data_IF_232470650247
#
_entry.id   IF_232470650247
#
_cell.length_a   1.000
_cell.length_b   1.000
_cell.length_c   1.000
_cell.angle_alpha   90.00
_cell.angle_beta   90.00
_cell.angle_gamma   90.00
#
_symmetry.space_group_name_H-M   'P 1'
#
loop_
_entity.id
_entity.type
_entity.pdbx_description
1 polymer ?
#
# COMPACT_ATOMS: atom_id res chain seq x y z
N UNK A 1 -3.95 -15.97 -21.34
CA UNK A 1 -3.07 -15.41 -20.17
C UNK A 1 -3.27 -15.73 -18.90
N UNK A 2 -2.66 -15.83 -18.07
CA UNK A 2 -2.92 -16.28 -16.60
C UNK A 2 -3.53 -15.05 -15.89
N UNK A 3 -4.91 -15.77 -15.16
CA UNK A 3 -5.20 -14.61 -14.71
C UNK A 3 -4.80 -13.96 -13.01
N UNK A 4 -3.20 -14.31 -13.18
CA UNK A 4 -2.52 -13.80 -12.15
C UNK A 4 -1.53 -12.90 -12.37
N UNK A 5 -1.15 -12.13 -11.93
CA UNK A 5 0.15 -10.81 -12.21
C UNK A 5 1.27 -11.57 -12.13
N UNK A 6 2.32 -11.11 -12.68
CA UNK A 6 4.02 -11.93 -12.83
C UNK A 6 4.66 -12.08 -11.81
N UNK A 7 4.06 -11.38 -10.14
CA UNK A 7 4.56 -11.27 -8.99
C UNK A 7 3.74 -12.56 -8.69
N UNK A 8 2.61 -12.37 -8.38
CA UNK A 8 1.96 -13.74 -8.30
C UNK A 8 1.89 -15.28 -8.89
N UNK A 9 2.57 -15.26 -9.82
CA UNK A 9 2.91 -16.14 -10.75
C UNK A 9 4.49 -16.44 -10.02
N UNK A 10 5.12 -15.58 -9.63
CA UNK A 10 6.86 -15.54 -9.14
C UNK A 10 6.11 -16.66 -7.27
N UNK A 11 5.37 -16.26 -6.64
CA UNK A 11 5.12 -16.48 -5.34
C UNK A 11 4.53 -18.17 -5.70
N UNK A 12 3.89 -18.58 -6.80
CA UNK A 12 2.94 -19.29 -7.05
C UNK A 12 4.39 -20.60 -7.70
N UNK A 13 5.69 -20.56 -7.67
CA UNK A 13 6.77 -21.57 -7.94
C UNK A 13 6.82 -21.87 -7.08
N UNK A 14 6.34 -21.44 -5.57
CA UNK A 14 7.34 -21.47 -4.26
C UNK A 14 6.16 -22.22 -3.56
N UNK A 15 5.22 -22.46 -3.97
CA UNK A 15 3.53 -22.78 -3.20
C UNK A 15 3.93 -24.03 -2.16
N UNK A 16 4.58 -24.55 -2.41
CA UNK A 16 4.65 -25.88 -1.55
C UNK A 16 5.02 -25.48 0.29
N UNK A 17 6.41 -24.55 -0.22
CA UNK A 17 7.10 -23.78 1.10
C UNK A 17 5.88 -22.94 1.96
N UNK A 18 4.46 -23.21 1.62
CA UNK A 18 3.52 -22.26 2.40
C UNK A 18 2.62 -23.15 2.57
N UNK A 19 2.51 -24.03 2.34
CA UNK A 19 0.95 -24.86 2.91
C UNK A 19 0.71 -25.15 4.23
N UNK A 20 1.76 -24.81 5.32
CA UNK A 20 1.72 -24.48 6.57
C UNK A 20 1.74 -23.10 7.28
N UNK A 21 2.12 -22.64 6.75
CA UNK A 21 2.27 -21.00 6.76
C UNK A 21 0.55 -20.53 7.11
N UNK A 22 0.83 -19.17 8.18
CA UNK A 22 -0.38 -18.55 8.34
C UNK A 22 -0.16 -17.39 7.89
N UNK A 23 -0.65 -16.83 6.84
CA UNK A 23 0.13 -15.51 5.98
C UNK A 23 -0.58 -14.65 5.91
N UNK A 24 -0.14 -13.34 6.18
CA UNK A 24 -1.01 -12.15 6.37
C UNK A 24 -0.26 -11.73 4.51
N UNK A 25 -1.01 -11.17 3.62
CA UNK A 25 -0.92 -10.60 2.49
C UNK A 25 -1.19 -8.70 2.39
N UNK A 26 -0.09 -8.39 1.96
CA UNK A 26 -0.33 -6.97 2.22
C UNK A 26 0.81 -6.00 0.91
N UNK A 27 0.62 -4.76 0.35
CA UNK A 27 1.22 -4.11 -0.48
C UNK A 27 0.15 -3.80 -1.27
N UNK A 28 1.14 -4.17 -3.09
CA UNK A 28 -0.12 -3.86 -4.05
C UNK A 28 -0.88 -5.15 -4.58
N UNK A 29 -2.30 -6.01 -3.87
CA UNK A 29 -2.94 -7.08 -4.05
C UNK A 29 -3.56 -6.32 -5.61
N UNK A 30 -3.02 -6.81 -6.82
CA UNK A 30 -3.71 -6.04 -8.05
C UNK A 30 -4.77 -7.70 -8.51
N UNK A 31 -4.33 -8.56 -7.77
CA UNK A 31 -4.63 -9.82 -8.35
C UNK A 31 -5.53 -10.76 -6.86
N UNK A 32 -6.16 -11.55 -6.99
CA UNK A 32 -7.49 -12.43 -5.89
C UNK A 32 -6.19 -13.46 -5.46
N UNK A 33 -4.86 -13.87 -5.81
CA UNK A 33 -4.33 -14.79 -5.12
C UNK A 33 -4.46 -15.07 -3.60
N UNK A 34 -4.46 -14.08 -2.58
CA UNK A 34 -4.33 -13.87 -1.54
C UNK A 34 -5.69 -14.88 -1.32
N UNK A 35 -6.97 -14.65 -1.77
CA UNK A 35 -7.90 -15.46 -1.23
C UNK A 35 -7.92 -17.16 -2.20
N UNK A 36 -6.93 -17.24 -2.73
CA UNK A 36 -6.85 -18.96 -3.54
C UNK A 36 -5.60 -19.66 -3.13
N UNK A 37 -4.65 -18.77 -2.48
CA UNK A 37 -3.24 -19.62 -1.82
C UNK A 37 -3.08 -20.26 -0.95
N UNK A 38 -2.80 -21.65 -1.58
CA UNK A 38 -2.73 -22.82 -0.40
C UNK A 38 -1.79 -22.63 0.50
N UNK A 39 -2.76 -22.54 1.99
CA UNK A 39 -1.88 -21.77 3.02
C UNK A 39 -2.72 -22.62 4.30
N UNK A 40 -2.11 -22.34 5.29
CA UNK A 40 -2.79 -22.88 6.81
C UNK A 40 -3.88 -22.02 7.21
N UNK A 41 -3.53 -20.64 6.89
CA UNK A 41 -4.53 -19.62 6.86
C UNK A 41 -4.05 -18.20 6.40
N UNK A 42 -4.75 -17.49 5.62
CA UNK A 42 -4.88 -16.20 4.93
C UNK A 42 -5.47 -15.00 5.23
N UNK A 43 -4.87 -14.13 5.53
CA UNK A 43 -5.54 -12.79 5.69
C UNK A 43 -5.14 -11.57 4.65
N UNK A 44 -5.56 -10.24 4.58
CA UNK A 44 -5.21 -9.94 3.77
C UNK A 44 -5.30 -7.84 4.47
N UNK A 45 -4.20 -7.19 4.53
CA UNK A 45 -4.28 -6.04 4.68
C UNK A 45 -4.30 -5.06 3.80
N UNK A 46 -5.30 -3.97 3.12
CA UNK A 46 -4.77 -2.97 1.89
C UNK A 46 -5.08 -1.71 2.38
N UNK A 47 -4.54 -0.80 1.76
CA UNK A 47 -5.27 0.78 1.81
C UNK A 47 -5.54 1.28 0.26
N UNK A 48 -6.40 0.41 -0.44
CA UNK A 48 -7.00 0.38 -1.58
C UNK A 48 -7.99 -0.36 -1.47
N UNK A 49 -8.83 0.70 -1.68
CA UNK A 49 -10.78 0.58 -1.38
C UNK A 49 -11.22 -1.03 -2.37
N UNK A 50 -10.86 -0.34 -3.71
CA UNK A 50 -10.85 -2.08 -4.83
C UNK A 50 -10.47 -3.09 -4.88
N UNK A 51 -9.13 -3.07 -4.54
CA UNK A 51 -8.30 -4.86 -3.86
C UNK A 51 -9.14 -5.14 -2.99
N UNK A 52 -9.78 -4.68 -1.45
CA UNK A 52 -10.42 -4.75 -0.88
C UNK A 52 -11.91 -5.41 -0.99
N UNK A 53 -12.65 -4.19 -1.87
CA UNK A 53 -13.64 -5.19 -2.35
C UNK A 53 -14.26 -6.37 -3.08
N UNK A 54 -12.63 -6.55 -4.43
CA UNK A 54 -12.52 -7.62 -4.73
C UNK A 54 -12.23 -8.82 -3.92
N UNK A 55 -11.67 -8.59 -2.83
CA UNK A 55 -10.65 -10.07 -1.97
C UNK A 55 -12.00 -10.06 -1.07
N UNK A 56 -13.16 -9.23 -0.39
CA UNK A 56 -13.48 -9.40 0.81
C UNK A 56 -15.08 -10.14 0.33
N UNK A 57 -14.95 -10.33 -0.93
CA UNK A 57 -15.87 -11.08 -1.11
C UNK A 57 -15.71 -12.96 -1.34
N UNK A 58 -14.76 -12.83 -1.55
CA UNK A 58 -14.35 -14.44 -1.33
C UNK A 58 -13.77 -15.02 0.27
N UNK A 59 -12.69 -13.26 1.16
CA UNK A 59 -11.87 -13.86 2.35
C UNK A 59 -12.98 -12.97 3.34
N UNK A 60 -14.47 -12.70 3.34
CA UNK A 60 -14.77 -12.18 4.44
C UNK A 60 -13.98 -10.74 5.43
N UNK A 61 -14.28 -11.21 6.32
CA UNK A 61 -13.08 -10.69 7.46
C UNK A 61 -12.42 -10.90 7.42
N UNK A 62 -11.30 -11.73 6.82
CA UNK A 62 -9.64 -12.22 6.93
C UNK A 62 -9.32 -11.12 5.93
N UNK A 63 -9.94 -9.94 5.31
CA UNK A 63 -9.09 -9.23 4.74
C UNK A 63 -9.92 -7.77 5.39
N UNK A 64 -8.46 -6.98 5.47
CA UNK A 64 -9.05 -5.47 6.12
C UNK A 64 -9.01 -4.29 5.37
N UNK A 65 -9.19 -3.24 5.49
CA UNK A 65 -9.18 -2.07 4.65
C UNK A 65 -9.35 -0.91 5.86
N UNK A 66 -8.13 0.02 5.55
CA UNK A 66 -7.47 0.69 7.16
C UNK A 66 -6.20 1.49 6.18
N UNK A 67 -6.06 2.58 6.66
CA UNK A 67 -4.88 3.55 6.52
C UNK A 67 -3.38 2.31 7.49
N UNK A 68 -3.80 2.36 8.45
CA UNK A 68 -2.89 1.96 9.73
C UNK A 68 -3.35 0.22 9.77
N UNK A 69 -2.62 -0.76 9.69
CA UNK A 69 -2.98 -2.43 10.32
C UNK A 69 -2.85 -2.04 11.63
N UNK A 70 -4.00 -2.66 12.27
CA UNK A 70 -4.13 -2.79 13.52
C UNK A 70 -3.37 -4.23 14.39
N UNK A 71 -3.27 -4.55 15.34
CA UNK A 71 -2.49 -5.60 15.70
C UNK A 71 -3.54 -6.81 15.59
N UNK A 72 -4.95 -6.66 15.83
CA UNK A 72 -5.74 -7.87 15.02
C UNK A 72 -5.78 -8.53 13.67
N UNK A 73 -5.17 -7.28 12.92
CA UNK A 73 -5.36 -7.71 11.22
C UNK A 73 -4.45 -8.49 11.04
N UNK A 74 -2.97 -8.43 11.91
CA UNK A 74 -2.05 -9.23 11.64
C UNK A 74 -1.94 -10.50 12.77
N UNK A 75 -2.73 -10.57 13.70
CA UNK A 75 -3.18 -11.73 14.62
C UNK A 75 -2.95 -13.12 14.21
N UNK A 76 -2.13 -13.97 14.89
CA UNK A 76 -2.08 -15.24 14.34
C UNK A 76 -1.07 -15.23 13.00
N UNK A 77 -0.65 -14.54 12.29
CA UNK A 77 0.02 -14.65 11.31
C UNK A 77 1.94 -14.82 11.43
N UNK A 78 2.21 -15.68 11.15
CA UNK A 78 3.46 -16.14 11.24
C UNK A 78 4.41 -15.57 9.83
N UNK A 79 3.97 -15.43 8.61
CA UNK A 79 4.26 -14.92 7.38
C UNK A 79 4.08 -14.10 7.19
N UNK A 80 4.56 -12.50 6.65
CA UNK A 80 4.32 -11.77 5.52
C UNK A 80 4.69 -11.69 4.06
N UNK A 81 3.86 -11.91 3.10
CA UNK A 81 3.79 -11.57 1.95
C UNK A 81 3.16 -10.51 1.13
N UNK A 82 4.44 -9.23 1.10
CA UNK A 82 4.01 -8.35 0.48
C UNK A 82 4.39 -7.91 -0.64
N UNK A 83 3.79 -7.15 -1.33
CA UNK A 83 3.51 -6.57 -2.94
C UNK A 83 4.23 -5.50 -3.06
N UNK A 84 5.46 -5.30 -3.31
CA UNK A 84 5.80 -4.52 -3.50
C UNK A 84 5.42 -3.26 -4.32
N UNK A 85 4.85 -2.12 -3.53
CA UNK A 85 4.46 -1.12 -5.21
C UNK A 85 5.55 0.01 -5.41
N UNK A 86 4.60 0.61 -6.76
CA UNK A 86 5.25 1.51 -7.80
C UNK A 86 5.96 2.72 -6.48
N UNK A 87 5.91 3.34 -5.13
CA UNK A 87 6.25 4.32 -4.51
C UNK A 87 7.16 3.93 -3.40
N UNK A 88 8.07 4.08 -3.42
CA UNK A 88 9.53 3.43 -2.18
C UNK A 88 8.59 4.27 -1.08
N UNK A 89 8.56 5.39 -0.65
CA UNK A 89 7.40 5.66 0.49
C UNK A 89 6.40 5.30 0.76
N UNK A 90 5.49 5.03 0.22
CA UNK A 90 4.01 4.07 0.36
C UNK A 90 4.40 2.69 0.74
N UNK A 91 5.24 2.57 0.21
CA UNK A 91 6.24 0.93 0.48
C UNK A 91 7.13 1.04 2.05
N UNK A 92 7.38 1.99 3.01
CA UNK A 92 8.00 2.22 3.59
C UNK A 92 7.36 2.26 4.80
N UNK A 93 6.17 2.89 4.78
CA UNK A 93 4.75 3.40 5.40
C UNK A 93 4.60 2.12 5.46
N UNK A 94 4.01 1.30 4.85
CA UNK A 94 3.12 0.03 5.36
C UNK A 94 4.03 -1.15 5.77
N UNK A 95 5.29 -0.96 5.17
CA UNK A 95 6.51 -1.95 5.88
C UNK A 95 6.47 -1.49 7.39
N UNK A 96 6.90 -0.38 7.61
CA UNK A 96 7.04 -0.11 9.18
C UNK A 96 5.93 -0.20 9.93
N UNK A 97 4.46 -0.08 9.20
CA UNK A 97 3.48 -0.08 10.19
C UNK A 97 3.37 -1.61 10.38
N UNK A 98 3.37 -2.58 9.05
CA UNK A 98 2.78 -4.26 9.04
C UNK A 98 4.15 -4.81 9.98
N UNK A 99 5.26 -4.53 10.24
CA UNK A 99 6.46 -5.29 10.70
C UNK A 99 6.37 -4.82 12.03
N UNK A 100 5.48 -3.48 12.44
CA UNK A 100 6.13 -3.12 14.25
C UNK A 100 4.86 -3.94 14.61
N UNK A 101 3.80 -4.63 14.06
CA UNK A 101 2.73 -5.46 15.04
C UNK A 101 3.18 -6.83 15.04
N UNK A 102 4.14 -7.62 13.67
CA UNK A 102 4.46 -8.73 13.70
C UNK A 102 5.28 -9.17 14.28
N UNK A 103 5.03 -10.68 14.91
CA UNK A 103 5.93 -11.20 15.67
C UNK A 103 7.56 -11.56 15.47
N UNK A 104 8.50 -11.18 16.14
CA UNK A 104 9.66 -11.38 16.13
C UNK A 104 10.08 -12.74 15.74
N UNK A 105 11.05 -13.12 14.71
CA UNK A 105 11.06 -14.53 14.19
C UNK A 105 9.69 -14.69 13.11
N UNK A 106 9.18 -13.73 12.23
CA UNK A 106 8.34 -14.16 11.31
C UNK A 106 9.28 -14.34 9.93
N UNK A 107 8.37 -14.96 8.93
CA UNK A 107 9.11 -14.86 7.58
C UNK A 107 8.11 -13.68 7.11
N UNK A 108 9.73 -12.96 6.14
CA UNK A 108 8.48 -11.71 5.64
C UNK A 108 9.61 -11.78 3.71
N UNK A 109 8.33 -12.49 3.37
CA UNK A 109 8.53 -12.89 1.88
C UNK A 109 8.49 -10.84 1.31
N UNK A 110 9.02 -10.36 0.34
CA UNK A 110 8.57 -9.59 -0.66
C UNK A 110 8.98 -9.72 -1.50
N UNK A 111 7.92 -9.28 -2.61
CA UNK A 111 7.69 -9.69 -4.01
C UNK A 111 7.44 -8.46 -4.84
N UNK A 112 7.86 -8.21 -6.29
CA UNK A 112 7.87 -7.20 -7.09
C UNK A 112 8.79 -7.15 -8.35
N UNK A 113 7.63 -5.94 -9.42
CA UNK A 113 8.68 -6.06 -10.32
C UNK A 113 10.22 -4.86 -10.40
N UNK A 114 11.31 -5.55 -11.17
CA UNK A 114 12.22 -4.98 -10.99
C UNK A 114 12.64 -3.33 -10.88
N UNK A 115 11.31 -3.05 -12.54
CA UNK A 115 11.67 -1.59 -12.76
C UNK A 115 10.64 -0.62 -11.63
N UNK A 116 9.81 -1.16 -10.92
CA UNK A 116 9.25 -0.68 -9.88
C UNK A 116 10.09 -0.27 -8.40
N UNK A 117 11.80 -0.90 -8.42
CA UNK A 117 12.75 -0.96 -7.38
C UNK A 117 12.17 -1.68 -6.58
N UNK A 118 12.09 -2.92 -6.63
CA UNK A 118 11.42 -4.03 -5.34
C UNK A 118 13.51 -3.89 -5.05
N UNK A 119 14.26 -4.30 -5.55
CA UNK A 119 15.81 -4.53 -4.90
C UNK A 119 16.05 -3.37 -3.99
N UNK A 120 15.21 -1.90 -3.45
CA UNK A 120 15.21 -1.12 -2.61
C UNK A 120 15.06 -2.16 -1.32
N UNK A 121 14.06 -3.45 -1.45
CA UNK A 121 13.68 -4.28 -0.21
C UNK A 121 14.66 -4.19 0.81
N UNK A 122 16.03 -4.55 0.09
CA UNK A 122 17.11 -5.12 0.99
C UNK A 122 17.60 -4.27 1.98
N UNK A 123 18.14 -2.63 1.12
CA UNK A 123 18.25 -1.94 2.09
C UNK A 123 17.54 -1.72 2.63
N UNK A 124 16.29 -1.08 2.25
CA UNK A 124 15.09 -0.79 3.84
C UNK A 124 15.01 -1.28 4.71
N UNK A 125 15.38 -3.27 4.94
CA UNK A 125 14.60 -3.77 5.86
C UNK A 125 15.84 -4.14 6.60
N UNK A 126 16.79 -3.93 5.82
CA UNK A 126 18.64 -4.12 6.20
C UNK A 126 18.82 -4.23 8.39
N UNK A 127 18.05 -3.31 8.99
CA UNK A 127 18.27 -3.52 9.97
C UNK A 127 16.88 -4.20 10.48
N UNK A 128 16.04 -4.84 10.24
CA UNK A 128 14.48 -5.22 10.94
C UNK A 128 14.48 -6.51 10.10
N UNK A 129 15.00 -6.91 8.85
CA UNK A 129 14.52 -8.45 8.75
C UNK A 129 15.50 -8.23 7.43
N UNK A 130 16.83 -8.97 7.31
CA UNK A 130 17.93 -8.71 6.15
C UNK A 130 17.25 -10.03 5.22
N UNK A 131 16.97 -9.00 4.13
CA UNK A 131 16.41 -9.74 2.75
C UNK A 131 17.79 -10.41 2.26
N UNK A 132 17.63 -11.74 1.39
CA UNK A 132 18.29 -12.16 0.80
C UNK A 132 17.33 -12.72 -0.39
N UNK A 133 17.69 -12.71 -1.80
CA UNK A 133 16.76 -12.87 -3.11
C UNK A 133 17.25 -14.65 -2.98
N UNK A 134 15.76 -14.47 -2.79
CA UNK A 134 15.21 -16.28 -3.65
C UNK A 134 15.18 -16.52 -4.93
N UNK A 135 14.26 -15.63 -5.62
CA UNK A 135 14.03 -15.81 -7.16
C UNK A 135 13.96 -14.42 -7.63
N UNK A 136 14.09 -15.27 -9.54
CA UNK A 136 14.15 -14.22 -10.51
C UNK A 136 13.24 -14.50 -11.66
N UNK A 137 11.54 -14.19 -11.96
CA UNK A 137 11.69 -14.67 -13.53
C UNK A 137 10.59 -13.16 -13.15
N UNK A 138 10.39 -13.57 -14.69
CA UNK A 138 8.82 -12.57 -15.48
C UNK A 138 9.66 -10.79 -15.18
N UNK A 139 10.43 -10.49 -14.83
CA UNK A 139 10.73 -9.47 -14.64
C UNK A 139 10.25 -9.12 -13.18
N UNK A 140 10.26 -10.24 -12.20
CA UNK A 140 10.15 -9.57 -11.02
C UNK A 140 11.70 -10.21 -9.93
N UNK A 141 11.22 -9.80 -8.88
CA UNK A 141 12.76 -10.47 -7.83
C UNK A 141 11.13 -10.97 -6.80
N UNK A 142 11.67 -11.96 -6.08
CA UNK A 142 11.39 -12.76 -4.78
C UNK A 142 12.29 -12.64 -3.54
N UNK A 143 12.02 -11.66 -2.21
CA UNK A 143 13.08 -11.91 -1.23
C UNK A 143 12.78 -12.19 -0.20
N UNK A 144 13.58 -13.23 0.46
CA UNK A 144 13.03 -13.51 1.82
C UNK A 144 14.04 -13.02 2.98
N UNK A 145 13.39 -12.58 3.98
CA UNK A 145 14.35 -13.03 5.46
C UNK A 145 13.29 -12.92 6.35
N UNK A 146 14.11 -12.76 8.09
CA UNK A 146 13.02 -13.17 9.31
C UNK A 146 13.24 -11.84 9.49
N UNK A 147 12.09 -11.55 10.47
CA UNK A 147 12.01 -10.41 11.29
C UNK A 147 12.67 -10.47 12.52
N UNK A 148 13.87 -9.91 12.60
CA UNK A 148 14.76 -10.27 14.20
C UNK A 148 14.25 -8.70 14.75
N UNK A 149 14.14 -7.74 14.07
CA UNK A 149 13.94 -6.57 15.45
C UNK A 149 12.28 -5.67 14.10
N UNK A 150 11.47 -5.34 15.82
CA UNK A 150 10.32 -4.59 15.01
C UNK A 150 10.65 -2.56 15.23
N UNK A 151 10.33 -2.61 13.68
CA UNK A 151 10.40 -0.65 14.13
C UNK A 151 9.39 -0.61 14.62
N UNK A 152 9.89 0.84 15.02
CA UNK A 152 8.91 1.76 15.81
C UNK A 152 8.01 2.55 14.80
N UNK A 153 6.89 2.30 14.95
CA UNK A 153 5.55 3.28 13.86
C UNK A 153 4.77 3.53 14.62
N UNK A 154 4.71 5.70 14.29
CA UNK A 154 3.72 6.36 14.99
C UNK A 154 2.95 6.82 13.57
N UNK A 155 1.88 7.00 13.20
CA UNK A 155 1.25 7.45 12.46
C UNK A 155 1.59 9.36 12.33
N UNK A 156 1.85 9.60 13.31
CA UNK A 156 1.86 11.45 13.36
C UNK A 156 3.19 11.56 12.73
N UNK A 157 4.29 10.86 12.58
CA UNK A 157 6.09 11.48 12.19
C UNK A 157 5.74 10.77 10.48
N UNK A 158 4.41 10.40 9.76
CA UNK A 158 4.08 10.35 8.78
C UNK A 158 3.65 11.49 7.71
N UNK A 159 3.60 12.44 8.20
CA UNK A 159 2.61 13.49 7.96
C UNK A 159 3.64 14.34 7.31
N UNK A 160 3.35 14.53 6.15
CA UNK A 160 4.55 15.92 5.76
C UNK A 160 3.44 16.72 5.27
N UNK A 161 3.92 18.34 5.18
CA UNK A 161 2.87 19.32 5.12
C UNK A 161 3.73 20.04 4.13
N UNK A 162 3.57 21.20 3.21
CA UNK A 162 3.64 21.83 2.02
C UNK A 162 2.43 22.99 2.09
N UNK A 163 3.03 23.95 2.02
CA UNK A 163 1.87 25.47 1.40
C UNK A 163 1.97 25.88 0.07
N UNK A 164 0.69 25.70 -0.49
CA UNK A 164 0.51 26.58 -1.64
C UNK A 164 -0.54 27.60 -1.84
N UNK A 165 -0.11 28.73 -1.98
CA UNK A 165 -0.88 29.69 -2.16
C UNK A 165 -1.69 30.50 -0.80
N UNK A 166 -1.16 29.98 0.58
CA UNK A 166 -1.39 30.30 1.80
C UNK A 166 -2.55 29.15 2.05
N UNK A 167 -2.44 27.58 1.33
CA UNK A 167 -3.10 27.11 1.78
C UNK A 167 -2.13 25.54 2.42
N UNK A 168 -1.81 25.36 3.31
CA UNK A 168 -1.28 24.24 4.18
C UNK A 168 -2.49 22.85 3.58
N UNK A 169 -1.52 22.06 3.25
CA UNK A 169 -1.69 20.63 2.45
C UNK A 169 -1.07 19.67 2.97
N UNK A 170 -1.80 18.92 3.93
CA UNK A 170 -1.15 17.53 4.70
C UNK A 170 -1.42 16.28 3.97
N UNK A 171 -0.08 15.59 3.70
CA UNK A 171 -0.45 14.45 2.59
C UNK A 171 0.42 13.44 3.20
N UNK A 172 0.08 12.02 2.91
CA UNK A 172 0.53 10.63 3.63
C UNK A 172 1.73 10.05 2.51
N UNK A 173 2.56 8.79 2.78
CA UNK A 173 2.72 7.90 1.32
C UNK A 173 1.72 7.27 1.12
N UNK A 174 1.77 7.36 -0.06
CA UNK A 174 0.85 6.47 -1.02
C UNK A 174 0.05 7.56 -2.01
N UNK A 175 -0.25 8.57 -1.66
CA UNK A 175 -1.33 9.66 -2.01
C UNK A 175 -0.42 10.47 -3.06
N UNK A 176 -1.33 10.67 -4.36
CA UNK A 176 -0.77 11.52 -5.54
C UNK A 176 -0.14 12.82 -5.10
N UNK A 177 0.35 13.81 -6.04
CA UNK A 177 0.46 14.85 -5.64
C UNK A 177 1.04 15.68 -3.76
N UNK A 178 2.41 14.77 -3.76
CA UNK A 178 2.56 14.89 -2.30
C UNK A 178 3.06 15.99 -2.49
N UNK A 179 3.81 16.12 -3.30
CA UNK A 179 5.12 17.46 -3.17
C UNK A 179 5.08 18.67 -3.76
N UNK A 180 3.05 18.96 -4.31
CA UNK A 180 2.75 19.94 -5.26
C UNK A 180 2.14 19.90 -5.64
N UNK A 181 1.10 20.79 -6.54
CA UNK A 181 0.60 21.06 -7.31
C UNK A 181 0.97 20.56 -8.59
N UNK A 182 0.66 19.59 -9.13
CA UNK A 182 0.92 19.24 -10.68
C UNK A 182 0.42 20.01 -11.57
N UNK A 183 1.65 20.28 -12.92
CA UNK A 183 0.95 20.62 -13.99
C UNK A 183 -0.26 20.81 -14.02
N UNK A 184 -1.27 19.52 -14.19
CA UNK A 184 -2.32 19.14 -14.55
C UNK A 184 -3.20 19.52 -14.05
N UNK A 185 -3.03 19.51 -12.62
CA UNK A 185 -3.88 20.62 -11.84
C UNK A 185 -4.13 21.77 -11.56
N UNK A 186 -2.70 22.37 -12.31
CA UNK A 186 -2.90 23.54 -12.12
C UNK A 186 -3.45 24.23 -13.56
N UNK A 187 -3.49 23.58 -14.69
CA UNK A 187 -4.08 23.58 -16.29
C UNK A 187 -5.50 23.35 -15.69
N UNK A 188 -6.13 22.64 -15.42
CA UNK A 188 -6.99 22.52 -14.71
C UNK A 188 -8.41 23.50 -13.85
N UNK A 189 -7.86 24.22 -12.81
CA UNK A 189 -8.14 25.36 -12.41
C UNK A 189 -7.72 26.18 -13.06
N UNK A 190 -6.89 26.55 -14.06
CA UNK A 190 -6.88 27.93 -14.94
C UNK A 190 -8.27 27.90 -15.74
N UNK A 191 -9.02 26.68 -16.07
CA UNK A 191 -10.51 26.72 -16.33
C UNK A 191 -11.45 26.91 -15.76
N UNK A 192 -11.24 26.97 -14.67
CA UNK A 192 -12.66 27.12 -13.84
C UNK A 192 -12.18 28.96 -13.67
N UNK A 193 -13.89 29.32 -13.63
CA UNK A 193 -14.25 30.76 -13.24
C UNK A 193 -14.81 31.16 -11.74
N UNK A 194 -14.12 32.42 -11.83
CA UNK A 194 -14.65 32.59 -10.09
C UNK A 194 -16.13 33.03 -9.98
N UNK A 195 -16.53 32.52 -8.51
CA UNK A 195 -18.02 32.22 -8.56
C UNK A 195 -18.80 31.11 -9.01
N UNK A 196 -18.46 29.85 -9.57
CA UNK A 196 -18.93 28.87 -10.04
C UNK A 196 -19.69 28.77 -9.03
N UNK A 197 -21.23 28.54 -9.70
CA UNK A 197 -22.44 27.77 -8.33
C UNK A 197 -22.49 26.14 -8.92
N UNK A 198 -23.05 25.18 -7.78
CA UNK A 198 -23.36 24.04 -7.92
C UNK A 198 -22.71 22.78 -6.91
N UNK A 199 -23.32 21.39 -7.57
CA UNK A 199 -22.85 20.64 -6.56
C UNK A 199 -21.62 20.13 -7.26
N UNK A 200 -20.46 19.92 -6.47
CA UNK A 200 -19.45 19.60 -7.02
C UNK A 200 -19.34 17.89 -6.24
N UNK A 201 -17.98 17.27 -7.27
CA UNK A 201 -17.92 16.27 -7.36
C UNK A 201 -15.91 16.16 -7.56
N UNK A 202 -15.22 15.87 -6.51
CA UNK A 202 -14.04 15.80 -7.55
C UNK A 202 -13.68 13.79 -6.82
N UNK A 203 -13.15 13.02 -8.10
CA UNK A 203 -13.27 12.40 -8.52
C UNK A 203 -11.49 11.89 -8.48
N UNK A 204 -10.91 11.20 -7.76
CA UNK A 204 -9.85 10.80 -7.84
C UNK A 204 -8.81 12.45 -6.73
N UNK A 205 -9.02 13.16 -5.52
CA UNK A 205 -8.85 14.17 -4.82
C UNK A 205 -7.72 14.08 -4.57
N UNK A 206 -7.00 13.00 -4.76
CA UNK A 206 -5.43 12.84 -3.59
C UNK A 206 -5.19 13.60 -2.73
N UNK A 207 -4.56 14.15 -2.31
CA UNK A 207 -4.51 15.33 -1.24
C UNK A 207 -4.91 16.67 -1.10
N UNK A 208 -6.43 16.66 -1.85
CA UNK A 208 -7.90 17.30 -1.63
C UNK A 208 -7.37 19.14 -2.17
N UNK A 209 -6.14 18.64 -3.22
CA UNK A 209 -5.47 19.88 -3.47
C UNK A 209 -6.25 21.19 -4.48
N UNK A 210 -7.30 20.57 -5.45
CA UNK A 210 -8.39 20.80 -5.82
C UNK A 210 -9.75 22.30 -5.07
N UNK A 211 -10.46 21.13 -4.00
CA UNK A 211 -11.80 21.75 -3.36
C UNK A 211 -11.45 23.12 -2.86
N UNK A 212 -10.29 23.26 -2.11
CA UNK A 212 -9.89 24.52 -1.39
C UNK A 212 -9.47 25.65 -2.62
N UNK A 213 -9.72 25.22 -3.70
CA UNK A 213 -9.31 26.50 -4.52
C UNK A 213 -10.62 26.63 -5.42
N UNK A 214 -11.33 26.03 -5.49
CA UNK A 214 -13.10 25.96 -5.95
C UNK A 214 -13.10 26.47 -5.77
N UNK A 215 -13.52 28.15 -6.60
CA UNK A 215 -13.83 29.60 -6.43
C UNK A 215 -15.26 29.62 -5.72
N UNK A 216 -15.41 29.85 -4.59
CA UNK A 216 -16.29 30.34 -3.35
C UNK A 216 -17.67 29.86 -4.14
N UNK A 217 -17.97 28.02 -3.75
CA UNK A 217 -19.34 27.59 -4.09
C UNK A 217 -19.52 27.85 -2.78
N UNK A 218 -20.57 28.08 -2.27
CA UNK A 218 -21.54 28.33 -1.23
C UNK A 218 -21.50 26.98 -0.55
N UNK A 219 -20.91 26.82 0.62
CA UNK A 219 -21.36 25.76 1.45
C UNK A 219 -22.20 25.86 1.83
N UNK A 220 -23.69 25.36 1.51
CA UNK A 220 -24.73 25.06 2.31
C UNK A 220 -24.71 23.58 3.10
N UNK A 221 -23.70 24.03 4.25
CA UNK A 221 -24.19 22.73 5.13
C UNK A 221 -25.58 22.62 5.36
N UNK A 222 -25.65 21.06 5.34
CA UNK A 222 -26.97 20.67 5.83
C UNK A 222 -26.39 19.49 6.69
#
# INVERSE_FOLDING_TARGET
MSAFTPASEVLLRHSDDFEQSRILFAGDLQDDLPARFECAASRAHTQKFHHWQVLSRQMGDNVRFSLVAQASDVADCDTLIYYWPKNKPEAQFQLMNILSLMPSGSDVFVVGENRSGVRSAEQMLADYAPLNKVDSARRCGLYHGRLEKQPQFSLESWWAEYNIDGLTIKTLPGVFSRDGLDVGSQLLLSTLTPHTKGKVLDVGCGAGVLPPRWPAIRRKCA
#
